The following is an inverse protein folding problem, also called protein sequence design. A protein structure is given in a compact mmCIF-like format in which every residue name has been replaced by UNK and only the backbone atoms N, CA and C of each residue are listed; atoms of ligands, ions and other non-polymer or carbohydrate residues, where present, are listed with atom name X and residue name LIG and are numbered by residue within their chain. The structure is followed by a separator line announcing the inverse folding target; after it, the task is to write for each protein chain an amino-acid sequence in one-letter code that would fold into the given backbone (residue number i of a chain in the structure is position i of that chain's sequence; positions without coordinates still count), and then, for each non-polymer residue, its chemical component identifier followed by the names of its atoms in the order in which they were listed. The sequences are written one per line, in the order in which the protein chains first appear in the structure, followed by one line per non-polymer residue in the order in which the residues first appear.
data_IF_578704668265
#
_entry.id   IF_578704668265
#
_cell.length_a   1.000
_cell.length_b   1.000
_cell.length_c   1.000
_cell.angle_alpha   90.00
_cell.angle_beta   90.00
_cell.angle_gamma   90.00
#
_symmetry.space_group_name_H-M   'P 1'
#
loop_
_entity.id
_entity.type
_entity.pdbx_description
1 polymer ?
#
# COMPACT_ATOMS: atom_id res chain seq x y z
N UNK A 1 42.60 -10.69 17.65
CA UNK A 1 43.71 -9.28 17.09
C UNK A 1 42.47 -8.87 16.14
N UNK A 2 42.13 -8.13 16.12
CA UNK A 2 40.92 -6.48 15.61
C UNK A 2 41.51 -6.55 13.83
N UNK A 3 39.94 -6.35 13.76
CA UNK A 3 39.76 -5.05 12.33
C UNK A 3 40.60 -5.19 11.24
N UNK A 4 40.33 -5.12 10.06
CA UNK A 4 39.76 -3.93 9.35
C UNK A 4 39.46 -4.27 7.62
N UNK A 5 38.35 -3.52 6.96
CA UNK A 5 37.86 -3.26 6.13
C UNK A 5 38.82 -2.19 4.99
N UNK A 6 38.60 -2.72 4.00
CA UNK A 6 38.83 -1.84 2.57
C UNK A 6 37.94 -1.93 1.28
N UNK A 7 37.63 -1.24 0.76
CA UNK A 7 36.65 -1.20 -0.36
C UNK A 7 37.23 -0.42 -1.46
N UNK A 8 37.17 -0.80 -2.82
CA UNK A 8 37.60 -0.28 -3.71
C UNK A 8 36.43 -0.56 -5.06
N UNK A 9 36.37 0.92 -5.49
CA UNK A 9 34.88 1.11 -6.15
C UNK A 9 35.63 0.82 -8.15
N UNK A 10 34.91 0.16 -8.87
CA UNK A 10 34.96 0.70 -10.61
C UNK A 10 33.71 0.35 -11.26
N UNK A 11 33.20 1.63 -11.75
CA UNK A 11 31.91 1.75 -13.07
C UNK A 11 32.08 0.87 -13.70
N UNK A 12 31.66 0.27 -14.35
CA UNK A 12 31.50 0.40 -15.76
C UNK A 12 29.88 -0.65 -16.58
N UNK A 13 29.20 0.34 -16.82
CA UNK A 13 28.02 -0.04 -17.88
C UNK A 13 28.59 0.36 -19.26
N UNK A 14 28.33 -0.42 -20.66
CA UNK A 14 27.25 0.18 -21.40
C UNK A 14 26.08 -0.16 -22.14
N UNK A 15 25.23 0.27 -22.60
CA UNK A 15 24.57 0.64 -23.75
C UNK A 15 24.03 -0.28 -24.53
N UNK A 16 22.88 -0.28 -25.35
CA UNK A 16 22.49 0.90 -25.90
C UNK A 16 20.99 0.56 -26.31
N UNK A 17 20.36 1.13 -27.61
CA UNK A 17 20.57 2.55 -28.45
C UNK A 17 19.05 3.33 -28.79
N UNK A 18 19.64 4.25 -29.28
CA UNK A 18 18.45 5.11 -29.85
C UNK A 18 18.60 6.77 -30.52
N UNK A 19 19.84 6.95 -30.78
CA UNK A 19 19.89 8.31 -31.82
C UNK A 19 19.85 9.48 -31.80
N UNK A 20 20.58 10.28 -31.22
CA UNK A 20 21.57 11.18 -32.43
C UNK A 20 20.66 12.64 -32.90
N UNK A 21 20.82 13.95 -32.98
CA UNK A 21 22.23 14.44 -33.25
C UNK A 21 22.41 15.47 -33.04
N UNK A 22 23.69 16.39 -32.62
CA UNK A 22 24.32 17.54 -33.26
C UNK A 22 23.20 18.67 -33.12
N UNK A 23 23.94 19.80 -32.96
CA UNK A 23 25.30 20.84 -32.48
C UNK A 23 24.92 22.28 -31.43
N UNK A 24 25.69 22.80 -30.80
CA UNK A 24 26.38 23.95 -30.58
C UNK A 24 26.73 24.70 -31.61
N UNK A 25 27.28 26.16 -31.22
CA UNK A 25 27.10 26.68 -30.38
C UNK A 25 26.78 28.14 -29.84
N UNK A 26 26.39 28.72 -29.03
CA UNK A 26 26.61 30.45 -29.09
C UNK A 26 26.31 31.68 -29.88
N UNK A 27 25.39 32.75 -29.07
CA UNK A 27 25.88 33.90 -29.43
C UNK A 27 25.35 35.16 -30.37
N UNK A 28 24.48 36.23 -30.27
CA UNK A 28 24.36 37.42 -30.13
C UNK A 28 23.88 37.59 -31.74
N UNK A 29 22.67 38.67 -31.11
CA UNK A 29 22.51 40.16 -31.72
C UNK A 29 21.18 40.73 -31.59
N UNK A 30 21.19 41.39 -31.35
CA UNK A 30 19.72 43.49 -31.53
C UNK A 30 18.82 42.88 -32.39
N UNK A 31 17.97 43.40 -31.31
CA UNK A 31 16.57 44.38 -32.41
C UNK A 31 16.21 44.22 -33.40
N UNK A 32 14.59 44.58 -33.08
CA UNK A 32 13.38 44.66 -34.02
C UNK A 32 12.17 44.28 -32.85
N UNK A 33 11.32 45.79 -33.38
CA UNK A 33 10.20 45.79 -32.38
C UNK A 33 9.37 44.93 -33.24
N UNK A 34 8.62 43.85 -31.99
CA UNK A 34 7.43 43.19 -32.31
C UNK A 34 6.74 42.95 -31.07
N UNK A 35 5.44 43.43 -31.76
CA UNK A 35 3.83 43.30 -30.74
C UNK A 35 3.92 41.86 -30.13
N UNK A 36 4.11 42.33 -28.53
CA UNK A 36 3.65 41.06 -27.76
C UNK A 36 2.43 41.03 -27.87
N UNK A 37 1.85 40.02 -28.69
CA UNK A 37 0.19 39.86 -28.22
C UNK A 37 0.72 38.80 -26.62
N UNK A 38 -0.93 39.32 -25.55
CA UNK A 38 -0.65 38.79 -24.76
C UNK A 38 -1.39 37.30 -24.72
N UNK A 39 -0.28 36.89 -24.26
CA UNK A 39 -0.54 35.00 -24.32
C UNK A 39 -1.67 34.83 -23.39
N UNK A 40 -2.61 34.18 -23.85
CA UNK A 40 -4.00 33.93 -22.81
C UNK A 40 -3.49 32.88 -22.03
N UNK A 41 -3.84 32.70 -20.79
CA UNK A 41 -3.75 31.78 -19.90
C UNK A 41 -4.15 31.07 -20.06
N UNK A 42 -3.29 29.63 -20.41
CA UNK A 42 -3.65 28.25 -20.31
C UNK A 42 -4.66 27.53 -19.28
N UNK A 43 -5.21 27.16 -19.54
CA UNK A 43 -6.28 26.28 -18.61
C UNK A 43 -5.31 25.80 -17.76
N UNK A 44 -5.88 25.77 -16.55
CA UNK A 44 -5.19 24.76 -15.39
C UNK A 44 -5.06 23.41 -15.95
N UNK A 45 -4.30 22.57 -15.41
CA UNK A 45 -4.52 20.96 -15.43
C UNK A 45 -5.37 20.39 -15.02
N UNK A 46 -5.91 19.49 -15.62
CA UNK A 46 -7.04 18.52 -14.99
C UNK A 46 -6.66 17.75 -13.45
N UNK A 47 -7.17 17.69 -12.56
CA UNK A 47 -6.42 17.28 -11.35
C UNK A 47 -6.63 15.77 -11.65
N UNK A 48 -5.00 15.79 -11.07
CA UNK A 48 -4.56 14.43 -10.83
C UNK A 48 -5.06 13.12 -9.81
N UNK A 49 -5.37 12.25 -10.37
CA UNK A 49 -6.25 11.10 -9.63
C UNK A 49 -5.53 10.82 -8.28
N UNK A 50 -4.29 11.92 -7.59
CA UNK A 50 -4.01 11.58 -6.20
C UNK A 50 -4.40 13.09 -5.11
N UNK A 51 -5.37 13.76 -5.50
CA UNK A 51 -5.54 14.77 -4.43
C UNK A 51 -6.17 14.23 -2.89
N UNK A 52 -5.54 14.00 -2.24
CA UNK A 52 -5.95 13.77 -1.22
C UNK A 52 -6.94 15.09 -0.14
N UNK A 53 -8.31 14.71 -0.81
CA UNK A 53 -9.50 15.48 -0.82
C UNK A 53 -9.30 15.82 0.84
N UNK A 54 -8.76 16.62 0.79
CA UNK A 54 -8.96 17.77 2.30
C UNK A 54 -10.23 18.37 2.00
N UNK A 55 -10.73 18.55 1.08
CA UNK A 55 -11.73 19.88 0.45
C UNK A 55 -12.76 19.48 1.09
N UNK A 56 -13.29 17.89 1.11
CA UNK A 56 -14.34 17.50 1.77
C UNK A 56 -14.68 18.15 3.35
N UNK A 57 -13.44 18.43 4.23
CA UNK A 57 -13.71 19.03 5.47
C UNK A 57 -14.09 20.25 5.37
N UNK A 58 -14.56 21.22 4.72
CA UNK A 58 -15.20 22.70 4.74
C UNK A 58 -16.63 22.70 4.83
N UNK A 59 -17.08 21.92 5.06
CA UNK A 59 -18.47 21.65 5.96
C UNK A 59 -18.60 20.52 6.84
N UNK A 60 -18.31 20.99 8.55
CA UNK A 60 -18.21 19.54 9.01
C UNK A 60 -19.63 20.12 9.81
N UNK A 61 -19.87 21.19 10.03
CA UNK A 61 -21.09 21.81 10.57
C UNK A 61 -22.57 20.91 10.24
N UNK A 62 -22.74 19.58 11.07
CA UNK A 62 -23.65 18.81 11.11
C UNK A 62 -23.80 17.15 9.99
N UNK A 63 -22.36 17.53 10.13
CA UNK A 63 -22.32 15.78 9.04
C UNK A 63 -21.93 14.64 10.49
N UNK A 64 -22.22 13.78 9.79
CA UNK A 64 -22.25 12.48 10.82
C UNK A 64 -20.98 11.77 10.47
N UNK A 65 -19.77 11.39 10.96
CA UNK A 65 -18.87 10.74 10.59
C UNK A 65 -18.84 9.27 11.34
N UNK A 66 -18.73 7.96 10.22
CA UNK A 66 -18.75 6.45 10.63
C UNK A 66 -17.75 6.34 10.23
N UNK A 67 -16.84 5.62 11.17
CA UNK A 67 -15.40 5.00 11.39
C UNK A 67 -15.90 3.24 11.35
N UNK A 68 -14.63 2.69 10.29
CA UNK A 68 -14.11 1.58 10.31
C UNK A 68 -13.35 0.95 10.96
N UNK A 69 -13.59 0.66 12.52
CA UNK A 69 -12.10 0.08 13.11
C UNK A 69 -12.17 -1.27 13.36
N UNK A 70 -11.14 -1.89 13.36
CA UNK A 70 -10.97 -3.55 13.44
C UNK A 70 -9.43 -3.73 13.55
N UNK A 71 -9.04 -5.46 13.30
CA UNK A 71 -8.25 -5.98 13.14
C UNK A 71 -7.82 -5.87 11.48
N UNK A 72 -6.13 -5.87 11.50
CA UNK A 72 -5.36 -6.10 9.95
C UNK A 72 -6.35 -6.90 9.39
N UNK A 73 -6.30 -6.74 8.07
CA UNK A 73 -6.90 -7.90 6.89
C UNK A 73 -8.00 -8.59 7.50
N UNK A 74 -9.25 -7.80 8.55
CA UNK A 74 -10.79 -8.12 8.81
C UNK A 74 -11.84 -7.67 7.82
N UNK A 75 -11.35 -7.14 6.33
CA UNK A 75 -11.96 -6.45 5.67
C UNK A 75 -12.72 -4.96 5.40
N UNK A 76 -12.19 -4.08 6.54
CA UNK A 76 -12.39 -3.14 6.40
C UNK A 76 -12.53 -1.87 5.44
N UNK A 77 -11.23 -2.10 4.91
CA UNK A 77 -11.23 -1.26 3.84
C UNK A 77 -11.83 -1.81 2.38
N UNK A 78 -12.46 -3.13 2.32
CA UNK A 78 -13.44 -3.36 1.55
C UNK A 78 -14.63 -3.42 1.49
N UNK A 79 -14.98 -3.24 3.03
CA UNK A 79 -16.48 -2.70 3.11
C UNK A 79 -16.06 -1.67 3.02
N UNK A 80 -15.57 -0.37 3.53
CA UNK A 80 -15.99 0.93 2.69
C UNK A 80 -15.81 1.44 1.51
N UNK A 81 -15.29 0.26 0.49
CA UNK A 81 -15.45 0.20 -0.78
C UNK A 81 -17.03 -0.20 -1.44
N UNK A 82 -17.00 -1.18 -0.52
CA UNK A 82 -18.58 -1.97 -0.83
C UNK A 82 -19.51 -0.52 -0.76
N UNK A 83 -19.50 0.13 0.25
CA UNK A 83 -20.07 0.89 0.85
C UNK A 83 -20.25 2.48 0.03
N UNK A 84 -19.34 2.44 -0.22
CA UNK A 84 -18.87 4.16 -1.56
C UNK A 84 -19.30 3.65 -2.86
N UNK A 85 -19.76 2.29 -3.05
CA UNK A 85 -20.01 1.03 -4.59
C UNK A 85 -18.71 1.77 -5.61
N UNK A 86 -17.40 2.07 -5.07
CA UNK A 86 -16.47 2.25 -5.69
C UNK A 86 -15.18 2.05 -5.24
N UNK A 87 -14.12 1.97 -5.85
CA UNK A 87 -12.55 1.34 -5.77
C UNK A 87 -11.88 2.40 -4.97
N UNK A 88 -12.13 2.98 -4.18
CA UNK A 88 -11.50 4.70 -3.82
C UNK A 88 -10.43 4.38 -2.69
N UNK A 89 -10.77 3.09 -1.57
CA UNK A 89 -9.27 2.60 -0.71
C UNK A 89 -8.72 1.52 -1.40
N UNK A 90 -7.63 1.73 -1.41
CA UNK A 90 -6.45 0.25 -1.90
C UNK A 90 -6.78 -0.46 -0.66
N UNK A 91 -7.10 -1.86 -1.54
CA UNK A 91 -7.12 -3.42 -0.13
C UNK A 91 -6.11 -3.85 -0.43
N UNK A 92 -5.55 -5.05 0.32
CA UNK A 92 -4.64 -6.37 0.33
C UNK A 92 -4.56 -7.04 1.29
N UNK A 93 -4.24 -7.74 1.00
CA UNK A 93 -4.01 -9.27 2.00
C UNK A 93 -2.83 -8.94 3.41
N UNK A 94 -2.27 -8.23 3.08
CA UNK A 94 -0.96 -8.22 3.82
C UNK A 94 -1.24 -6.73 5.05
N UNK A 95 -0.89 -7.09 6.36
CA UNK A 95 -0.99 -6.57 7.49
C UNK A 95 -0.39 -5.45 7.02
N UNK A 96 -0.93 -3.90 7.53
CA UNK A 96 -0.76 -2.50 7.20
C UNK A 96 -0.70 -1.73 5.93
N UNK A 97 -1.61 -2.35 4.79
CA UNK A 97 -2.06 -1.69 3.74
C UNK A 97 -2.56 0.17 4.14
N UNK A 98 -4.10 0.30 4.84
CA UNK A 98 -4.01 1.37 5.29
C UNK A 98 -2.98 1.62 6.64
N UNK A 99 -2.29 3.21 6.15
CA UNK A 99 -1.42 3.28 7.15
C UNK A 99 -1.92 4.76 7.86
N UNK A 100 -3.13 5.07 7.32
CA UNK A 100 -3.51 6.23 7.49
C UNK A 100 -4.83 6.51 7.58
N UNK A 101 -5.01 7.27 8.51
CA UNK A 101 -6.75 7.48 8.31
C UNK A 101 -7.44 8.39 7.14
N UNK A 102 -8.18 7.96 6.66
CA UNK A 102 -8.71 8.15 5.52
C UNK A 102 -10.23 8.55 5.75
N UNK A 103 -10.81 10.23 5.26
CA UNK A 103 -12.18 10.15 4.67
C UNK A 103 -12.59 10.51 3.37
N UNK A 104 -13.82 9.59 3.20
CA UNK A 104 -14.67 9.43 2.18
C UNK A 104 -15.74 10.32 2.30
N UNK A 105 -16.48 10.96 1.68
CA UNK A 105 -17.64 11.89 1.37
C UNK A 105 -18.26 10.68 1.11
N UNK A 106 -19.88 9.93 1.53
CA UNK A 106 -20.64 9.08 1.10
C UNK A 106 -21.64 9.73 0.74
N UNK A 107 -22.12 10.98 1.22
CA UNK A 107 -23.42 12.03 1.13
C UNK A 107 -23.13 13.19 1.75
N UNK A 108 -24.27 14.07 1.43
CA UNK A 108 -24.32 15.88 1.87
C UNK A 108 -23.56 15.77 3.27
N UNK A 109 -23.71 14.54 4.09
CA UNK A 109 -24.06 15.16 5.45
C UNK A 109 -23.19 13.40 5.73
N UNK A 110 -22.58 12.92 5.23
CA UNK A 110 -22.24 11.21 5.71
C UNK A 110 -21.01 11.00 5.37
N UNK A 111 -20.14 11.41 6.30
CA UNK A 111 -18.88 10.91 6.20
C UNK A 111 -18.49 9.40 6.33
N UNK A 112 -17.85 8.58 5.59
CA UNK A 112 -17.12 7.39 6.10
C UNK A 112 -15.49 7.49 6.01
N UNK A 113 -15.09 6.73 7.04
CA UNK A 113 -13.38 6.50 7.31
C UNK A 113 -13.07 5.31 7.20
N UNK A 114 -11.96 4.99 6.64
CA UNK A 114 -11.01 4.03 6.68
C UNK A 114 -9.90 4.12 8.22
N UNK A 115 -9.59 2.82 8.77
CA UNK A 115 -9.05 2.98 9.84
C UNK A 115 -7.85 2.11 9.52
N UNK A 116 -6.32 2.93 10.13
CA UNK A 116 -5.31 1.67 10.03
C UNK A 116 -5.95 0.37 10.98
N UNK A 117 -5.12 -1.19 10.92
CA UNK A 117 -5.83 -2.07 11.56
C UNK A 117 -5.43 -1.95 12.71
N UNK A 118 -5.79 -2.12 13.73
CA UNK A 118 -5.20 -2.44 15.04
C UNK A 118 -5.06 -3.40 16.04
N UNK A 119 -4.08 -3.88 16.31
CA UNK A 119 -4.13 -4.75 17.02
C UNK A 119 -3.23 -4.68 18.24
N UNK A 120 -4.25 -5.40 19.37
CA UNK A 120 -3.56 -5.40 20.77
C UNK A 120 -3.23 -6.64 21.26
N UNK A 121 -1.51 -6.46 21.47
CA UNK A 121 -1.13 -8.17 22.26
C UNK A 121 -2.26 -8.17 23.02
N UNK A 122 -2.63 -9.40 22.47
CA UNK A 122 -2.95 -10.69 22.94
C UNK A 122 -1.69 -11.58 23.82
N UNK A 123 -2.34 -11.42 24.95
CA UNK A 123 -1.36 -11.62 26.31
C UNK A 123 -1.39 -13.20 26.56
N UNK A 124 -1.68 -14.29 26.76
CA UNK A 124 -1.53 -15.55 27.12
C UNK A 124 -2.10 -16.21 26.02
N UNK A 125 -1.70 -15.80 24.43
CA UNK A 125 -2.24 -16.56 23.53
C UNK A 125 -1.13 -17.19 22.80
N UNK A 126 -0.82 -18.41 22.07
CA UNK A 126 0.37 -18.59 21.47
C UNK A 126 0.35 -17.88 20.13
N UNK A 127 1.44 -17.48 19.60
CA UNK A 127 2.18 -17.22 18.25
C UNK A 127 1.09 -17.63 16.95
N UNK A 128 1.18 -18.90 17.16
CA UNK A 128 0.71 -19.68 16.38
C UNK A 128 -0.79 -19.08 16.21
N UNK A 129 -1.39 -19.39 17.13
CA UNK A 129 -3.14 -18.45 16.74
C UNK A 129 -2.91 -16.96 16.52
N UNK A 130 -2.36 -16.74 16.73
CA UNK A 130 -1.75 -14.69 16.65
C UNK A 130 -1.68 -14.70 14.89
N UNK A 131 -0.98 -15.54 14.61
CA UNK A 131 -0.98 -15.87 12.97
C UNK A 131 -1.80 -16.18 12.20
N UNK A 132 -2.53 -17.23 12.71
CA UNK A 132 -3.92 -17.82 11.76
C UNK A 132 -5.07 -17.09 11.90
N UNK A 133 -5.39 -16.10 13.08
CA UNK A 133 -6.02 -14.84 13.06
C UNK A 133 -5.38 -14.11 12.33
N UNK A 134 -4.20 -13.99 11.81
CA UNK A 134 -4.00 -12.82 10.63
C UNK A 134 -3.48 -11.34 11.68
N UNK A 135 -3.48 -11.64 13.40
CA UNK A 135 -3.07 -10.69 13.56
C UNK A 135 -1.41 -10.65 13.63
N UNK A 136 -0.60 -11.55 13.88
CA UNK A 136 0.66 -11.52 13.61
C UNK A 136 1.31 -12.02 12.45
N UNK A 137 2.24 -10.85 12.02
CA UNK A 137 2.61 -11.59 10.01
C UNK A 137 3.31 -12.56 10.13
N UNK A 138 3.49 -13.52 9.42
CA UNK A 138 3.63 -15.11 9.59
C UNK A 138 5.29 -15.40 8.85
N UNK A 139 5.71 -14.23 8.37
CA UNK A 139 7.13 -13.65 8.08
C UNK A 139 7.91 -13.65 9.18
N UNK A 140 7.56 -12.82 10.51
CA UNK A 140 8.34 -12.51 12.09
C UNK A 140 8.45 -13.53 12.74
N UNK A 141 7.38 -14.75 12.47
CA UNK A 141 7.36 -15.84 13.35
C UNK A 141 8.63 -16.38 13.59
N UNK A 142 8.76 -16.51 14.84
CA UNK A 142 10.46 -17.55 14.47
C UNK A 142 10.23 -18.91 14.29
N UNK A 143 8.99 -19.89 14.81
CA UNK A 143 8.66 -20.97 14.24
C UNK A 143 7.20 -20.62 13.38
N UNK A 144 7.59 -20.44 12.24
CA UNK A 144 6.51 -20.82 11.42
C UNK A 144 5.78 -22.37 11.07
N UNK A 145 6.61 -23.08 11.28
CA UNK A 145 6.06 -24.80 11.26
C UNK A 145 5.09 -24.68 12.82
N UNK A 146 5.32 -24.19 13.85
CA UNK A 146 4.47 -24.30 14.90
C UNK A 146 2.86 -24.21 14.10
N UNK A 147 2.69 -23.24 13.69
CA UNK A 147 1.53 -22.59 12.77
C UNK A 147 0.99 -24.02 11.69
N UNK A 148 1.64 -24.47 11.72
CA UNK A 148 1.37 -25.84 10.49
C UNK A 148 1.08 -26.97 10.95
N UNK A 149 1.39 -26.89 11.85
CA UNK A 149 1.39 -27.88 12.60
C UNK A 149 0.19 -28.04 13.42
N UNK A 150 -0.18 -26.78 14.42
CA UNK A 150 -1.18 -26.60 15.01
C UNK A 150 -3.00 -26.26 14.68
N UNK A 151 -2.57 -26.45 13.12
CA UNK A 151 -3.24 -26.31 12.17
C UNK A 151 -3.72 -27.61 11.64
N UNK A 152 -2.72 -28.48 11.38
CA UNK A 152 -2.83 -30.29 11.07
C UNK A 152 -3.85 -30.92 12.21
N UNK A 153 -3.33 -30.87 13.24
CA UNK A 153 -3.37 -31.34 14.10
C UNK A 153 -5.44 -31.25 14.51
N UNK A 154 -5.98 -30.00 14.12
CA UNK A 154 -7.46 -29.40 14.37
C UNK A 154 -7.81 -29.71 12.89
N UNK A 155 -7.40 -29.91 12.01
CA UNK A 155 -8.33 -29.71 10.46
C UNK A 155 -7.86 -31.49 10.14
N UNK A 156 -6.74 -32.31 10.53
CA UNK A 156 -6.81 -33.74 10.14
C UNK A 156 -8.39 -34.42 10.09
N UNK A 157 -8.58 -34.87 9.53
CA UNK A 157 -7.97 -35.17 8.10
C UNK A 157 -8.11 -34.52 6.68
N UNK A 158 -9.42 -33.33 6.75
CA UNK A 158 -9.12 -32.46 5.80
C UNK A 158 -8.12 -32.11 5.16
N UNK A 159 -7.65 -31.49 5.73
CA UNK A 159 -6.48 -31.29 5.19
C UNK A 159 -5.57 -32.02 4.00
N UNK A 160 -5.72 -33.21 4.09
CA UNK A 160 -4.89 -34.18 3.36
C UNK A 160 -5.54 -34.04 1.71
N UNK A 161 -7.36 -34.42 2.11
CA UNK A 161 -7.75 -34.11 0.72
C UNK A 161 -7.78 -32.38 0.09
N UNK A 162 -7.90 -31.79 0.72
CA UNK A 162 -7.74 -30.31 0.21
C UNK A 162 -6.61 -30.06 -0.21
N UNK A 163 -5.73 -30.71 0.08
CA UNK A 163 -4.07 -30.71 -0.33
C UNK A 163 -3.58 -31.66 -1.00
N UNK A 164 -4.26 -32.45 -1.39
CA UNK A 164 -4.00 -33.80 -1.92
C UNK A 164 -2.49 -34.86 -1.48
N UNK A 165 -2.16 -34.36 -0.16
CA UNK A 165 -0.87 -34.97 -0.05
C UNK A 165 -1.07 -36.72 0.82
N UNK A 166 -0.19 -37.46 0.43
CA UNK A 166 -0.53 -38.55 0.53
C UNK A 166 0.55 -38.81 1.48
N UNK A 167 0.06 -40.05 2.66
CA UNK A 167 1.18 -40.48 3.85
C UNK A 167 2.45 -41.22 3.39
N UNK A 168 3.17 -40.46 3.75
CA UNK A 168 4.83 -40.96 3.86
C UNK A 168 4.96 -42.54 3.98
N UNK A 169 5.16 -43.85 3.44
CA UNK A 169 5.09 -45.32 4.16
C UNK A 169 6.18 -44.66 4.84
N UNK A 170 6.33 -45.17 6.38
CA UNK A 170 7.33 -45.66 7.63
C UNK A 170 8.05 -46.73 6.55
N UNK A 171 9.63 -46.14 6.57
CA UNK A 171 10.52 -47.27 6.08
C UNK A 171 10.99 -47.77 7.67
#
# INVERSE_FOLDING_TARGET
KTKTKTKTESEGSPTSPGQCARLSPSSSISGSQGTALPLLPHPPPPPHPHTHNQAALADRRGAVVVCVIGEPNVGKSTTVNALLGAHRVAVSSHPGRTKHYQTHRMASRLLLCDCPGLVFPRIGVPVAVQVLYGSFPIAKASDPYAVVRYLAERIWPRLHVTLGLRRVAEE
#
